data_IF_010774947646
#
_entry.id   IF_010774947646
#
_cell.length_a   1.000
_cell.length_b   1.000
_cell.length_c   1.000
_cell.angle_alpha   90.00
_cell.angle_beta   90.00
_cell.angle_gamma   90.00
#
_symmetry.space_group_name_H-M   'P 1'
#
loop_
_entity.id
_entity.type
_entity.pdbx_description
1 polymer ?
#
# COMPACT_ATOMS: atom_id res chain seq x y z
N UNK A 1 4.22 14.93 58.58
CA UNK A 1 4.92 14.69 58.05
C UNK A 1 4.37 13.03 57.14
N UNK A 2 4.24 13.93 55.76
CA UNK A 2 3.56 13.24 55.01
C UNK A 2 5.05 12.48 54.29
N UNK A 3 4.95 11.01 53.95
CA UNK A 3 5.51 10.29 52.86
C UNK A 3 5.20 10.78 51.68
N UNK A 4 6.50 11.22 50.97
CA UNK A 4 6.22 10.45 49.56
C UNK A 4 6.53 9.60 48.97
N UNK A 5 5.60 8.74 48.71
CA UNK A 5 5.34 7.46 48.06
C UNK A 5 5.45 7.70 46.11
N UNK A 6 6.45 8.04 45.82
CA UNK A 6 6.28 8.49 44.19
C UNK A 6 6.67 6.68 43.57
N UNK A 7 5.54 6.47 42.12
CA UNK A 7 5.49 5.15 41.62
C UNK A 7 6.75 5.29 40.44
N UNK A 8 7.58 4.48 40.74
CA UNK A 8 9.03 4.23 40.39
C UNK A 8 9.12 2.85 39.32
N UNK A 9 7.56 2.00 39.43
CA UNK A 9 7.27 0.89 38.81
C UNK A 9 6.84 0.93 37.46
N UNK A 10 6.65 2.06 36.70
CA UNK A 10 6.23 1.68 34.70
C UNK A 10 7.23 1.08 34.21
N UNK A 11 8.55 1.94 34.22
CA UNK A 11 9.02 1.74 32.55
C UNK A 11 9.57 0.38 32.81
N UNK A 12 9.89 -0.80 33.34
CA UNK A 12 11.02 -2.12 33.15
C UNK A 12 10.07 -3.16 32.30
N UNK A 13 8.14 -3.18 33.42
CA UNK A 13 7.44 -4.10 32.66
C UNK A 13 6.70 -3.24 31.24
N UNK A 14 7.31 -2.49 31.01
CA UNK A 14 6.07 -1.83 29.63
C UNK A 14 7.38 -1.72 28.38
N UNK A 15 8.62 -1.91 29.12
CA UNK A 15 9.63 -2.07 28.12
C UNK A 15 9.48 -3.93 27.73
N UNK A 16 10.20 -4.71 29.07
CA UNK A 16 9.38 -6.04 28.81
C UNK A 16 7.89 -6.56 27.46
N UNK A 17 6.86 -6.36 28.41
CA UNK A 17 5.85 -6.11 27.47
C UNK A 17 6.01 -5.68 25.42
N UNK A 18 6.58 -5.04 25.75
CA UNK A 18 7.20 -4.72 24.02
C UNK A 18 7.62 -5.28 23.23
N UNK A 19 8.87 -5.56 24.26
CA UNK A 19 9.88 -6.72 23.28
C UNK A 19 8.78 -8.00 23.29
N UNK A 20 8.15 -8.82 23.87
CA UNK A 20 7.43 -9.76 23.66
C UNK A 20 6.11 -9.58 22.00
N UNK A 21 5.86 -8.18 22.34
CA UNK A 21 4.99 -7.94 21.22
C UNK A 21 5.39 -7.77 20.46
N UNK A 22 6.54 -7.22 19.95
CA UNK A 22 7.80 -7.43 18.84
C UNK A 22 7.89 -8.62 18.50
N UNK A 23 8.64 -9.75 19.32
CA UNK A 23 9.03 -10.76 18.96
C UNK A 23 7.70 -12.13 18.46
N UNK A 24 6.46 -11.77 18.81
CA UNK A 24 5.27 -12.02 18.53
C UNK A 24 5.11 -11.68 17.07
N UNK A 25 4.72 -9.96 16.97
CA UNK A 25 5.04 -9.93 15.36
C UNK A 25 5.95 -10.23 14.15
N UNK A 26 7.33 -10.82 14.61
CA UNK A 26 8.28 -11.00 14.17
C UNK A 26 7.99 -12.79 13.45
N UNK A 27 7.29 -13.30 14.86
CA UNK A 27 6.98 -14.76 14.13
C UNK A 27 5.86 -15.00 13.45
N UNK A 28 4.91 -14.01 13.97
CA UNK A 28 3.72 -14.31 12.47
C UNK A 28 4.32 -13.73 10.98
N UNK A 29 5.18 -12.42 11.21
CA UNK A 29 5.35 -11.92 9.67
C UNK A 29 6.41 -13.37 9.07
N UNK A 30 7.38 -14.40 10.02
CA UNK A 30 8.17 -15.38 9.57
C UNK A 30 7.46 -16.46 9.08
N UNK A 31 6.05 -16.34 10.19
CA UNK A 31 5.03 -17.54 9.07
C UNK A 31 4.65 -17.41 7.71
N UNK A 32 4.08 -16.12 7.86
CA UNK A 32 3.27 -15.59 6.35
C UNK A 32 4.57 -16.16 5.45
N UNK A 33 5.75 -15.30 5.52
CA UNK A 33 6.38 -15.19 4.39
C UNK A 33 7.15 -17.03 4.18
N UNK A 34 7.05 -17.71 5.34
CA UNK A 34 7.66 -18.80 4.90
C UNK A 34 6.40 -19.62 4.33
N UNK A 35 5.30 -19.56 4.57
CA UNK A 35 4.02 -20.14 4.13
C UNK A 35 3.60 -19.83 2.62
N UNK A 36 3.88 -18.56 2.32
CA UNK A 36 3.48 -18.34 1.22
C UNK A 36 4.64 -18.90 -0.04
N UNK A 37 3.83 -18.95 -0.62
CA UNK A 37 4.62 -19.81 -2.05
C UNK A 37 5.65 -18.96 -2.50
N UNK A 38 6.66 -18.98 -3.08
CA UNK A 38 7.39 -17.96 -3.83
C UNK A 38 8.31 -17.49 -3.01
N UNK A 39 8.86 -16.41 -3.88
CA UNK A 39 9.35 -15.27 -3.63
C UNK A 39 8.55 -14.20 -2.66
N UNK A 40 8.55 -14.17 -1.14
CA UNK A 40 7.88 -13.57 -0.07
C UNK A 40 8.65 -12.21 0.39
N UNK A 41 8.34 -11.24 0.06
CA UNK A 41 8.74 -10.23 1.19
C UNK A 41 7.77 -9.41 2.31
N UNK A 42 8.25 -9.04 3.12
CA UNK A 42 7.07 -8.31 4.24
C UNK A 42 7.80 -7.11 5.26
N UNK A 43 6.46 -6.38 5.02
CA UNK A 43 6.47 -5.85 6.83
C UNK A 43 5.81 -5.15 7.71
N UNK A 44 6.16 -5.02 8.40
CA UNK A 44 5.13 -4.77 9.83
C UNK A 44 5.61 -3.71 10.72
N UNK A 45 4.88 -2.44 11.21
CA UNK A 45 5.15 -1.30 11.56
C UNK A 45 3.96 -1.05 12.27
N UNK A 46 3.82 -1.36 13.84
CA UNK A 46 2.63 -1.02 14.65
C UNK A 46 3.03 0.86 14.92
N UNK A 47 2.08 1.41 14.35
CA UNK A 47 2.26 2.80 14.47
C UNK A 47 2.31 3.42 16.52
N UNK A 48 3.43 4.16 16.22
CA UNK A 48 3.96 5.00 17.46
C UNK A 48 5.43 4.87 17.38
N UNK A 49 6.27 4.38 18.51
CA UNK A 49 7.50 4.67 18.74
C UNK A 49 8.06 3.49 17.83
N UNK A 50 7.42 2.57 17.57
CA UNK A 50 7.81 1.13 17.42
C UNK A 50 8.97 1.32 15.98
N UNK A 51 9.95 0.50 16.06
CA UNK A 51 10.79 -0.46 14.54
C UNK A 51 9.71 -1.02 14.03
N UNK A 52 9.92 -0.93 12.76
CA UNK A 52 9.43 -1.69 11.59
C UNK A 52 10.10 -3.52 11.83
N UNK A 53 9.04 -4.27 11.83
CA UNK A 53 9.97 -5.77 11.75
C UNK A 53 9.61 -6.04 9.90
N UNK A 54 11.17 -6.80 9.50
CA UNK A 54 11.03 -6.72 8.38
C UNK A 54 11.46 -8.05 7.85
N UNK A 55 11.18 -9.00 7.06
CA UNK A 55 11.78 -9.88 6.59
C UNK A 55 12.08 -9.94 4.67
N UNK A 56 13.37 -9.50 4.34
CA UNK A 56 13.35 -9.17 3.08
C UNK A 56 12.90 -7.81 2.61
N UNK A 57 12.57 -6.92 3.49
CA UNK A 57 12.45 -6.04 3.76
C UNK A 57 12.52 -5.10 2.12
N UNK A 58 13.79 -4.80 1.88
CA UNK A 58 14.50 -4.03 0.91
C UNK A 58 14.19 -4.73 -0.50
N UNK A 59 14.10 -6.29 -0.43
CA UNK A 59 13.80 -6.61 -1.77
C UNK A 59 12.88 -5.86 -2.59
N UNK A 60 13.61 -5.80 -3.52
CA UNK A 60 12.92 -5.36 -4.74
C UNK A 60 12.30 -6.44 -6.04
N UNK A 61 10.85 -6.12 -6.09
CA UNK A 61 9.84 -7.05 -6.29
C UNK A 61 8.65 -6.30 -7.38
N UNK A 62 8.29 -7.27 -8.05
CA UNK A 62 7.27 -6.76 -9.03
C UNK A 62 6.08 -5.75 -8.25
N UNK A 63 5.68 -4.82 -8.48
CA UNK A 63 4.47 -4.25 -7.47
C UNK A 63 3.34 -4.44 -8.16
N UNK A 64 2.98 -4.34 -9.14
CA UNK A 64 1.74 -4.66 -9.74
C UNK A 64 1.02 -3.68 -9.35
N UNK A 65 -0.37 -3.68 -9.10
CA UNK A 65 -1.29 -2.04 -8.97
C UNK A 65 -0.94 -1.57 -7.53
N UNK A 66 -0.02 -1.91 -6.61
CA UNK A 66 0.41 -1.51 -5.40
C UNK A 66 1.33 -0.72 -5.90
N UNK A 67 2.14 0.01 -7.27
CA UNK A 67 1.99 1.51 -7.35
C UNK A 67 1.82 2.47 -7.59
N UNK A 68 0.36 1.79 -7.68
CA UNK A 68 -0.77 3.26 -7.94
C UNK A 68 -0.91 3.97 -6.63
N UNK A 69 -0.17 3.50 -5.37
CA UNK A 69 0.01 4.36 -4.28
C UNK A 69 1.13 5.80 -4.68
N UNK A 70 1.83 5.54 -5.77
CA UNK A 70 2.52 6.34 -5.94
C UNK A 70 1.96 7.67 -6.95
N UNK A 71 1.63 6.70 -7.89
CA UNK A 71 0.29 7.59 -9.09
C UNK A 71 0.10 8.37 -7.78
N UNK A 72 -1.24 7.97 -7.28
CA UNK A 72 -1.82 8.70 -6.13
C UNK A 72 -1.11 10.37 -5.29
N UNK A 73 0.32 9.39 -5.11
CA UNK A 73 0.62 10.69 -4.35
C UNK A 73 1.26 11.72 -5.03
N UNK A 74 1.93 11.07 -6.33
CA UNK A 74 2.19 12.43 -6.92
C UNK A 74 0.76 13.28 -7.93
N UNK A 75 -0.01 13.02 -8.28
CA UNK A 75 -1.38 13.58 -8.21
C UNK A 75 -1.91 14.14 -6.99
N UNK A 76 -1.90 14.03 -6.13
CA UNK A 76 -2.24 14.91 -4.74
C UNK A 76 -0.83 16.02 -4.41
N UNK A 77 0.40 15.76 -5.15
CA UNK A 77 1.59 16.70 -5.19
C UNK A 77 1.13 17.59 -6.41
N UNK A 78 0.79 17.66 -7.04
CA UNK A 78 0.28 18.39 -7.95
C UNK A 78 -0.74 19.30 -7.99
N UNK A 79 -1.86 18.72 -6.88
CA UNK A 79 -2.81 19.14 -6.55
C UNK A 79 -2.53 20.11 -5.55
N UNK A 80 -1.43 19.65 -4.54
CA UNK A 80 -1.10 20.44 -3.76
C UNK A 80 -0.21 22.20 -4.16
N UNK A 81 0.53 21.65 -5.50
CA UNK A 81 0.85 22.40 -6.40
C UNK A 81 -0.11 23.65 -6.96
N UNK A 82 -1.29 23.38 -7.15
CA UNK A 82 -2.39 24.13 -7.66
C UNK A 82 -1.90 23.81 -9.43
N UNK A 83 -1.30 22.89 -9.44
CA UNK A 83 -0.96 22.78 -11.37
C UNK A 83 -1.99 21.68 -11.54
N UNK A 84 -2.85 20.69 -10.68
CA UNK A 84 -4.00 19.89 -11.13
C UNK A 84 -5.12 20.13 -10.22
N UNK A 85 -6.32 19.88 -10.25
CA UNK A 85 -7.32 20.01 -9.10
C UNK A 85 -8.08 18.85 -9.16
N UNK A 86 -8.77 18.80 -8.38
CA UNK A 86 -9.81 17.18 -7.95
C UNK A 86 -11.00 17.49 -9.02
N UNK A 87 -11.68 18.54 -9.33
CA UNK A 87 -12.53 18.66 -10.23
C UNK A 87 -12.28 19.08 -11.70
N UNK A 88 -11.18 19.05 -12.28
CA UNK A 88 -10.45 19.34 -13.66
C UNK A 88 -10.84 17.72 -14.66
N UNK A 89 -11.71 18.20 -15.73
CA UNK A 89 -12.32 17.03 -16.51
C UNK A 89 -11.37 16.60 -17.59
N UNK A 90 -10.92 15.22 -17.53
CA UNK A 90 -9.99 14.24 -18.61
C UNK A 90 -10.46 13.92 -19.18
N UNK A 91 -9.91 13.95 -20.15
CA UNK A 91 -10.35 13.04 -21.57
C UNK A 91 -9.51 11.50 -21.50
N UNK A 92 -10.19 10.73 -21.99
CA UNK A 92 -10.10 9.27 -21.98
C UNK A 92 -9.60 8.86 -23.14
N UNK A 93 -8.58 9.21 -23.86
CA UNK A 93 -8.80 8.36 -24.85
C UNK A 93 -8.94 6.79 -25.25
N UNK A 94 -9.39 6.31 -26.74
CA UNK A 94 -9.57 4.77 -26.82
C UNK A 94 -8.38 4.22 -26.47
N UNK A 95 -7.04 4.79 -26.88
CA UNK A 95 -5.49 4.22 -26.89
C UNK A 95 -5.15 3.97 -25.29
N UNK A 96 -5.95 4.64 -24.31
CA UNK A 96 -5.32 4.24 -22.83
C UNK A 96 -6.69 3.43 -22.15
N UNK A 97 -7.27 2.73 -23.27
CA UNK A 97 -8.20 2.04 -22.71
C UNK A 97 -7.80 0.59 -22.15
N UNK A 98 -7.65 0.01 -21.15
CA UNK A 98 -6.85 -1.12 -21.20
C UNK A 98 -7.72 -2.64 -20.68
N UNK A 99 -7.77 -3.24 -20.95
CA UNK A 99 -8.64 -4.19 -19.90
C UNK A 99 -7.87 -4.93 -18.07
N UNK A 100 -8.21 -5.65 -17.82
CA UNK A 100 -7.42 -6.42 -16.62
C UNK A 100 -8.61 -6.31 -15.79
N UNK A 101 -7.85 -5.02 -14.89
CA UNK A 101 -8.75 -4.88 -13.39
C UNK A 101 -9.39 -3.59 -14.39
N UNK A 102 -10.70 -3.01 -13.26
CA UNK A 102 -11.40 -1.66 -13.84
C UNK A 102 -12.81 -2.02 -14.33
N UNK A 103 -13.07 -0.65 -14.42
CA UNK A 103 -14.32 -0.45 -15.16
C UNK A 103 -14.65 0.14 -16.61
N UNK A 104 -13.81 1.03 -16.70
CA UNK A 104 -13.39 2.05 -17.91
C UNK A 104 -13.08 1.34 -18.98
N UNK A 105 -12.24 0.38 -19.32
CA UNK A 105 -11.96 -0.07 -20.81
C UNK A 105 -13.67 -0.82 -21.41
N UNK A 106 -14.43 -1.09 -20.78
CA UNK A 106 -15.72 -1.45 -21.34
C UNK A 106 -16.92 -0.29 -21.07
N UNK A 107 -16.57 0.60 -21.37
CA UNK A 107 -16.98 1.68 -20.35
C UNK A 107 -17.38 2.60 -21.58
N UNK A 108 -18.38 3.19 -22.41
CA UNK A 108 -18.02 4.30 -23.54
C UNK A 108 -17.54 5.80 -22.55
N UNK A 109 -17.51 5.47 -21.52
CA UNK A 109 -17.18 7.36 -20.91
C UNK A 109 -15.90 7.94 -21.61
N UNK A 110 -15.84 8.95 -21.87
CA UNK A 110 -14.75 9.74 -22.41
C UNK A 110 -14.24 11.12 -21.76
N UNK A 111 -15.25 10.78 -20.66
CA UNK A 111 -14.28 12.36 -19.85
C UNK A 111 -14.51 11.90 -17.83
N UNK A 112 -13.89 12.28 -17.26
CA UNK A 112 -13.57 11.92 -15.78
C UNK A 112 -13.46 12.91 -15.37
N UNK A 113 -13.68 13.63 -14.21
CA UNK A 113 -12.91 14.51 -13.08
C UNK A 113 -12.00 13.79 -12.36
N UNK A 114 -10.46 14.46 -12.40
CA UNK A 114 -9.50 13.87 -11.49
C UNK A 114 -9.53 13.37 -10.43
N UNK A 115 -10.70 13.49 -9.74
CA UNK A 115 -11.29 12.85 -8.41
C UNK A 115 -11.80 11.38 -8.47
N UNK A 116 -12.21 11.20 -9.95
CA UNK A 116 -13.24 10.06 -10.31
C UNK A 116 -12.32 9.11 -10.84
N UNK A 117 -10.92 9.43 -11.67
CA UNK A 117 -10.06 8.75 -12.10
C UNK A 117 -9.27 8.13 -10.82
N UNK A 118 -8.72 8.94 -9.67
CA UNK A 118 -8.16 8.45 -8.25
C UNK A 118 -9.20 7.45 -7.70
N UNK A 119 -10.43 7.83 -7.53
CA UNK A 119 -11.30 6.91 -6.79
C UNK A 119 -10.87 5.86 -7.39
N UNK A 120 -11.31 5.44 -9.12
CA UNK A 120 -11.45 4.17 -10.22
C UNK A 120 -10.19 3.54 -9.70
N UNK A 121 -9.13 4.44 -9.99
CA UNK A 121 -7.69 3.63 -9.55
C UNK A 121 -7.40 3.04 -8.36
N UNK A 122 -7.99 3.51 -7.42
CA UNK A 122 -7.39 3.09 -5.93
C UNK A 122 -8.35 2.23 -5.35
N UNK A 123 -9.79 2.45 -6.04
CA UNK A 123 -10.33 1.49 -4.61
C UNK A 123 -10.67 0.21 -5.93
N UNK A 124 -11.26 0.26 -7.42
CA UNK A 124 -11.39 -0.64 -7.92
C UNK A 124 -10.27 -1.24 -9.22
N UNK A 125 -9.06 -0.82 -8.55
CA UNK A 125 -7.82 -0.70 -9.42
C UNK A 125 -7.87 -1.08 -10.74
N UNK A 126 -8.25 0.30 -11.28
CA UNK A 126 -8.86 0.38 -12.70
C UNK A 126 -7.01 1.03 -13.69
N UNK A 127 -7.14 0.24 -14.61
CA UNK A 127 -5.92 0.04 -15.42
C UNK A 127 -6.18 1.34 -16.19
N UNK A 128 -7.24 1.33 -16.80
CA UNK A 128 -7.84 2.22 -18.13
C UNK A 128 -6.96 3.96 -17.12
N UNK A 129 -8.07 4.02 -15.74
CA UNK A 129 -7.91 5.40 -14.88
C UNK A 129 -6.19 5.96 -14.79
N UNK A 130 -5.61 4.69 -14.44
CA UNK A 130 -4.38 4.45 -13.84
C UNK A 130 -3.19 5.46 -15.27
N UNK A 131 -3.69 5.06 -16.55
CA UNK A 131 -2.70 5.34 -17.76
C UNK A 131 -3.43 6.65 -17.75
N UNK A 132 -4.25 6.94 -18.02
CA UNK A 132 -4.66 8.36 -18.22
C UNK A 132 -4.41 9.22 -17.19
N UNK A 133 -4.07 9.03 -15.50
CA UNK A 133 -3.38 9.32 -14.84
C UNK A 133 -2.31 10.07 -14.92
N UNK A 134 -1.32 8.76 -15.10
CA UNK A 134 -0.04 8.72 -15.85
C UNK A 134 0.41 9.78 -16.64
N UNK A 135 -0.33 10.08 -17.94
CA UNK A 135 -0.19 11.06 -18.64
C UNK A 135 -0.65 11.97 -18.54
N UNK A 136 -1.97 12.62 -17.50
CA UNK A 136 -2.40 13.57 -17.25
C UNK A 136 -1.45 14.39 -16.23
N UNK A 137 -0.24 13.31 -15.70
CA UNK A 137 0.50 13.90 -14.48
C UNK A 137 1.88 13.99 -15.25
N UNK A 138 2.11 14.06 -16.92
CA UNK A 138 3.55 14.34 -17.24
C UNK A 138 4.34 12.93 -17.53
N UNK A 139 3.64 12.08 -17.29
CA UNK A 139 4.08 10.38 -17.70
C UNK A 139 4.78 9.46 -16.44
N UNK A 140 5.80 8.86 -16.74
CA UNK A 140 6.93 8.68 -15.89
C UNK A 140 7.55 9.07 -14.79
N UNK A 141 7.71 10.31 -15.95
CA UNK A 141 8.75 10.81 -15.45
C UNK A 141 9.07 11.34 -13.97
N UNK A 142 7.59 12.38 -13.53
CA UNK A 142 7.40 13.14 -12.58
C UNK A 142 6.88 12.24 -11.50
N UNK A 143 6.51 10.93 -11.96
CA UNK A 143 5.98 9.97 -10.64
C UNK A 143 7.33 9.48 -10.17
N UNK A 144 8.59 8.85 -10.95
CA UNK A 144 9.74 8.41 -10.72
C UNK A 144 10.46 9.47 -9.86
N UNK A 145 9.98 10.46 -10.06
CA UNK A 145 11.15 12.36 -9.42
C UNK A 145 10.34 12.32 -7.47
N UNK A 146 9.21 11.90 -7.46
CA UNK A 146 8.25 12.02 -6.63
C UNK A 146 8.63 10.34 -5.48
N UNK A 147 9.23 9.07 -6.22
CA UNK A 147 9.13 8.55 -5.89
C UNK A 147 10.63 8.43 -4.66
N UNK A 148 11.63 8.90 -6.18
CA UNK A 148 12.94 9.24 -5.84
C UNK A 148 12.95 10.51 -4.44
N UNK A 149 12.35 11.29 -4.04
CA UNK A 149 12.05 12.01 -3.22
C UNK A 149 11.73 11.97 -1.74
N UNK A 150 10.94 10.47 -1.80
CA UNK A 150 10.46 10.02 -1.04
C UNK A 150 11.71 9.05 -0.10
N UNK A 151 12.73 8.77 -0.57
CA UNK A 151 13.53 8.32 -1.04
C UNK A 151 13.74 6.37 -0.86
N UNK A 152 12.38 6.36 -2.05
CA UNK A 152 11.62 4.80 -2.07
C UNK A 152 12.95 4.23 -3.17
N UNK A 153 14.15 3.94 -2.85
CA UNK A 153 15.39 3.70 -3.71
C UNK A 153 14.82 2.60 -4.87
N UNK A 154 14.13 1.45 -3.51
CA UNK A 154 13.70 -0.07 -4.63
C UNK A 154 12.08 -0.06 -5.56
N UNK A 155 11.42 1.48 -5.49
CA UNK A 155 10.50 1.93 -6.48
C UNK A 155 11.16 2.20 -7.47
N UNK A 156 10.17 1.49 -8.60
CA UNK A 156 10.44 2.57 -9.91
C UNK A 156 8.91 1.98 -11.03
N UNK A 157 8.64 3.06 -11.41
CA UNK A 157 7.44 2.98 -12.41
C UNK A 157 7.76 3.16 -13.81
N UNK A 158 7.77 2.24 -14.76
CA UNK A 158 8.99 1.52 -15.90
C UNK A 158 7.72 1.49 -16.97
N UNK A 159 6.61 1.51 -16.86
CA UNK A 159 5.84 1.43 -18.06
C UNK A 159 4.28 1.54 -17.18
N UNK A 160 3.58 1.55 -18.37
CA UNK A 160 2.04 2.25 -18.28
C UNK A 160 1.50 0.75 -17.98
N UNK A 161 0.42 0.72 -17.64
CA UNK A 161 -0.79 -0.99 -16.98
C UNK A 161 -0.66 -1.38 -18.17
N UNK A 162 -0.77 -2.50 -18.18
CA UNK A 162 -0.95 -3.54 -19.59
C UNK A 162 0.38 -3.20 -20.84
N UNK A 163 1.05 -2.23 -20.63
CA UNK A 163 2.09 -2.17 -22.00
C UNK A 163 2.88 -3.26 -21.90
N UNK A 164 2.70 -4.68 -22.51
CA UNK A 164 3.18 -5.43 -22.75
C UNK A 164 4.67 -5.38 -23.73
N UNK A 165 4.73 -4.63 -24.58
CA UNK A 165 5.51 -4.17 -25.00
C UNK A 165 6.89 -4.00 -24.62
N UNK A 166 6.67 -3.09 -23.80
CA UNK A 166 7.57 -2.50 -22.71
C UNK A 166 8.24 -3.97 -21.57
N UNK A 167 6.82 -4.63 -21.51
CA UNK A 167 7.36 -5.74 -20.08
C UNK A 167 7.86 -6.67 -21.03
N UNK A 168 8.32 -7.20 -22.41
CA UNK A 168 9.07 -7.96 -23.33
C UNK A 168 10.24 -7.61 -23.62
N UNK A 169 10.39 -6.40 -23.47
CA UNK A 169 11.41 -5.47 -23.29
C UNK A 169 11.97 -5.33 -21.98
N UNK A 170 11.73 -6.01 -20.90
CA UNK A 170 12.46 -6.49 -19.71
C UNK A 170 12.80 -5.11 -18.43
N UNK A 171 11.21 -4.34 -18.76
CA UNK A 171 10.67 -3.27 -18.19
C UNK A 171 9.33 -3.31 -17.64
N UNK A 172 9.46 -3.51 -15.85
CA UNK A 172 8.39 -3.86 -15.28
C UNK A 172 8.38 -3.03 -14.26
N UNK A 173 7.29 -2.49 -13.37
CA UNK A 173 7.04 -1.94 -12.04
C UNK A 173 7.69 -2.33 -11.10
N UNK A 174 8.04 -1.92 -9.74
CA UNK A 174 9.05 -2.95 -8.74
C UNK A 174 8.85 -1.72 -7.74
N UNK A 175 8.75 -2.47 -6.79
CA UNK A 175 8.74 -1.60 -5.46
C UNK A 175 9.20 -2.94 -4.52
N UNK A 176 9.37 -2.28 -3.24
CA UNK A 176 9.52 -2.97 -2.15
C UNK A 176 8.74 -3.01 -0.71
N UNK A 177 8.56 -4.10 -0.07
CA UNK A 177 8.00 -4.00 1.30
C UNK A 177 8.41 -2.99 2.09
N UNK A 178 9.87 -2.63 2.26
CA UNK A 178 10.14 -1.40 2.71
C UNK A 178 9.59 0.26 2.27
N UNK A 179 10.28 0.15 1.22
CA UNK A 179 9.51 1.46 0.43
C UNK A 179 8.06 1.60 0.88
N UNK A 180 7.54 0.73 0.35
CA UNK A 180 5.85 0.87 0.88
C UNK A 180 5.60 1.32 2.06
N UNK A 181 5.49 0.38 2.92
CA UNK A 181 5.02 0.45 4.42
C UNK A 181 5.85 2.05 4.80
N UNK A 182 7.21 2.26 4.74
CA UNK A 182 7.61 3.57 4.87
C UNK A 182 6.36 4.71 4.34
N UNK A 183 6.04 4.57 3.44
CA UNK A 183 5.42 5.76 2.22
C UNK A 183 3.66 5.83 3.69
N UNK A 184 3.14 4.64 3.43
CA UNK A 184 2.30 4.18 4.22
C UNK A 184 2.17 5.15 5.63
N UNK A 185 3.39 4.97 6.24
CA UNK A 185 3.29 5.48 7.47
C UNK A 185 3.59 7.38 7.62
N UNK A 186 3.67 7.32 6.48
CA UNK A 186 4.13 8.85 6.03
C UNK A 186 2.78 9.89 5.88
N UNK A 187 1.71 8.66 4.88
CA UNK A 187 0.48 8.85 4.74
C UNK A 187 -0.24 9.32 6.15
N UNK A 188 -0.74 7.79 6.46
CA UNK A 188 -1.11 8.09 8.15
C UNK A 188 -0.53 8.75 8.96
N UNK A 189 0.24 8.85 9.10
CA UNK A 189 1.18 10.42 10.28
C UNK A 189 1.24 11.16 9.73
N UNK A 190 0.43 11.69 8.68
CA UNK A 190 0.21 13.10 8.07
C UNK A 190 1.34 14.25 8.00
N UNK A 191 2.60 12.84 7.54
CA UNK A 191 3.90 13.37 7.35
C UNK A 191 4.46 13.53 5.72
N UNK A 192 3.79 13.02 4.81
CA UNK A 192 4.00 13.21 3.39
C UNK A 192 3.80 14.82 2.84
N UNK A 193 2.00 15.06 3.04
CA UNK A 193 1.74 16.17 2.02
C UNK A 193 1.27 17.20 2.94
N UNK A 194 0.86 16.53 4.40
CA UNK A 194 0.12 17.54 5.53
C UNK A 194 -1.40 16.86 6.02
N UNK A 195 -1.85 17.30 7.08
CA UNK A 195 -3.10 16.71 7.40
C UNK A 195 -4.15 16.73 6.14
N UNK A 196 -3.98 17.65 5.80
CA UNK A 196 -5.80 17.55 4.54
C UNK A 196 -5.47 17.22 3.58
N UNK A 197 -4.33 16.94 2.74
CA UNK A 197 -3.99 16.00 1.80
C UNK A 197 -3.51 14.52 2.06
N UNK A 198 -3.27 14.23 3.49
CA UNK A 198 -2.74 12.70 3.16
C UNK A 198 -4.11 12.23 3.99
N UNK A 199 -4.82 12.61 5.02
CA UNK A 199 -6.28 12.31 5.05
C UNK A 199 -7.18 11.58 3.60
N UNK A 200 -7.17 12.80 2.84
CA UNK A 200 -7.68 12.42 1.33
C UNK A 200 -7.14 11.08 0.48
N UNK A 201 -5.84 10.97 1.22
CA UNK A 201 -5.35 9.71 0.51
C UNK A 201 -5.68 8.78 1.38
N UNK A 202 -5.88 8.47 2.62
CA UNK A 202 -6.24 7.97 3.54
C UNK A 202 -8.03 7.20 2.77
N UNK A 203 -8.63 8.61 2.33
CA UNK A 203 -10.20 7.95 2.39
C UNK A 203 -10.39 7.07 0.94
N UNK A 204 -8.99 7.57 -0.26
CA UNK A 204 -9.10 7.06 -1.19
C UNK A 204 -8.93 5.27 -1.10
N UNK A 205 -7.26 5.11 0.22
CA UNK A 205 -7.07 3.64 0.36
C UNK A 205 -8.64 3.12 1.27
N UNK A 206 -9.15 3.73 2.08
CA UNK A 206 -10.54 3.23 2.68
C UNK A 206 -11.41 2.63 1.66
N UNK A 207 -11.87 1.07 1.56
CA UNK A 207 -13.13 1.10 0.49
C UNK A 207 -12.29 0.17 -0.64
N UNK A 208 -11.03 0.11 -0.80
CA UNK A 208 -10.92 -1.38 -1.46
C UNK A 208 -11.41 -2.38 -2.07
N UNK A 209 -11.88 -2.67 -3.26
CA UNK A 209 -12.79 -3.59 -3.32
C UNK A 209 -12.13 -4.60 -3.19
N UNK A 210 -11.14 -5.06 -3.23
CA UNK A 210 -10.43 -6.18 -3.37
C UNK A 210 -9.63 -6.04 -1.22
N UNK A 211 -10.39 -6.64 -0.42
CA UNK A 211 -10.27 -7.39 0.77
C UNK A 211 -10.14 -8.28 1.21
N UNK A 212 -9.33 -9.53 0.05
CA UNK A 212 -9.35 -11.15 0.45
C UNK A 212 -8.06 -11.30 0.92
N UNK A 213 -6.99 -10.37 0.93
CA UNK A 213 -5.85 -11.32 1.36
C UNK A 213 -5.31 -10.34 3.14
N UNK A 214 -4.73 -9.90 3.52
CA UNK A 214 -4.83 -8.82 5.09
C UNK A 214 -6.06 -8.53 5.66
N UNK A 215 -6.84 -7.74 5.12
CA UNK A 215 -7.59 -7.67 6.08
C UNK A 215 -8.98 -8.94 5.90
N UNK A 216 -8.86 -10.22 5.00
CA UNK A 216 -9.85 -10.86 5.06
C UNK A 216 -10.79 -11.65 6.08
N UNK A 217 -9.93 -11.75 7.41
CA UNK A 217 -10.70 -12.30 8.62
C UNK A 217 -10.99 -11.42 9.60
N UNK A 218 -10.53 -9.73 9.27
CA UNK A 218 -10.75 -8.72 10.39
C UNK A 218 -11.52 -7.24 9.52
N UNK A 219 -11.77 -7.48 8.32
CA UNK A 219 -12.80 -6.44 8.08
C UNK A 219 -13.74 -5.48 8.72
N UNK A 220 -14.11 -6.33 9.47
CA UNK A 220 -15.84 -5.84 9.65
C UNK A 220 -15.21 -5.64 11.23
N UNK A 221 -13.79 -5.82 11.65
CA UNK A 221 -13.64 -5.55 13.19
C UNK A 221 -12.56 -4.09 13.37
N UNK A 222 -12.16 -3.63 12.09
CA UNK A 222 -11.59 -2.69 12.41
C UNK A 222 -11.82 -1.68 10.69
N UNK A 223 -11.43 -0.60 10.89
CA UNK A 223 -10.96 0.55 9.84
C UNK A 223 -9.73 -0.07 8.68
N UNK A 224 -10.10 -0.29 7.57
CA UNK A 224 -8.96 -0.67 6.57
C UNK A 224 -8.33 0.16 5.77
N UNK A 225 -7.12 0.80 4.92
CA UNK A 225 -7.03 1.35 4.28
C UNK A 225 -5.75 0.29 3.35
N UNK A 226 -6.29 -0.07 2.26
CA UNK A 226 -5.28 -1.48 1.72
C UNK A 226 -5.23 -0.70 -0.31
N UNK A 227 -4.09 -1.52 -0.26
CA UNK A 227 -4.26 -1.64 -2.16
C UNK A 227 -3.39 -2.35 -1.96
N UNK A 228 -4.15 -3.65 -2.94
CA UNK A 228 -3.02 -5.01 -3.50
C UNK A 228 -2.88 -4.48 -4.83
N UNK A 229 -1.99 -5.89 -5.42
CA UNK A 229 -1.71 -5.80 -7.05
C UNK A 229 -1.69 -7.35 -7.07
N UNK A 230 -1.82 -7.95 -7.88
CA UNK A 230 -1.64 -9.30 -9.09
C UNK A 230 -1.26 -9.17 -10.00
N UNK A 231 -0.65 -9.80 -10.52
CA UNK A 231 -0.51 -10.24 -12.12
C UNK A 231 -0.10 -11.75 -12.04
N UNK A 232 -0.57 -12.32 -12.64
CA UNK A 232 -0.83 -14.17 -12.44
C UNK A 232 -0.39 -14.70 -13.15
N UNK A 233 0.64 -14.11 -14.44
CA UNK A 233 1.35 -15.05 -15.38
C UNK A 233 3.26 -14.55 -14.15
N UNK A 234 2.79 -14.18 -13.24
CA UNK A 234 4.16 -13.92 -12.63
C UNK A 234 4.00 -14.57 -11.45
N UNK A 235 2.91 -15.25 -10.73
CA UNK A 235 2.60 -15.58 -9.56
C UNK A 235 2.74 -14.42 -8.19
N UNK A 236 1.83 -13.05 -8.77
CA UNK A 236 2.10 -12.07 -8.14
C UNK A 236 1.11 -11.89 -7.63
N UNK A 237 0.76 -11.68 -5.85
CA UNK A 237 -0.18 -11.26 -4.37
C UNK A 237 0.52 -10.24 -4.12
N UNK A 238 0.33 -9.27 -4.29
CA UNK A 238 1.15 -8.35 -3.08
C UNK A 238 -0.99 -7.50 -2.05
N UNK A 239 -0.23 -7.19 -1.15
CA UNK A 239 -1.22 -6.16 -0.34
C UNK A 239 0.01 -5.16 0.47
N UNK A 240 -0.85 -4.01 0.62
CA UNK A 240 -0.34 -3.30 1.51
C UNK A 240 -1.29 -2.42 2.37
N UNK A 241 -1.46 -2.75 3.76
CA UNK A 241 -2.59 -2.31 4.31
C UNK A 241 -1.94 -1.78 5.42
N UNK A 242 -3.05 -0.31 6.00
CA UNK A 242 -3.25 0.01 7.24
C UNK A 242 -4.48 -0.76 7.96
N UNK A 243 -4.09 -1.04 9.36
CA UNK A 243 -5.53 -1.33 9.87
C UNK A 243 -5.41 -1.03 10.96
N UNK A 244 -6.87 0.22 11.33
CA UNK A 244 -6.89 0.82 12.27
C UNK A 244 -7.47 0.76 13.24
N UNK A 245 -7.81 0.53 14.71
CA UNK A 245 -8.97 0.36 15.91
C UNK A 245 -8.89 1.05 16.41
N UNK A 246 -9.57 1.98 16.84
CA UNK A 246 -9.44 3.34 17.92
C UNK A 246 -8.89 4.19 17.17
N UNK A 247 -8.04 4.10 18.58
CA UNK A 247 -6.55 4.89 18.13
C UNK A 247 -4.94 4.39 18.46
N UNK A 248 -5.20 2.70 17.82
CA UNK A 248 -4.20 2.17 17.67
C UNK A 248 -4.27 2.17 16.08
N UNK A 249 -3.08 1.68 15.48
CA UNK A 249 -3.26 0.95 13.99
C UNK A 249 -1.67 0.03 13.99
N UNK A 250 -1.56 -0.68 12.58
CA UNK A 250 -0.92 -1.23 12.44
C UNK A 250 -0.66 -0.70 10.72
N UNK A 251 0.40 -0.74 10.08
CA UNK A 251 0.96 -1.42 8.64
C UNK A 251 1.59 -2.63 8.28
N UNK A 252 0.62 -3.34 7.69
CA UNK A 252 1.19 -4.65 7.41
C UNK A 252 1.44 -4.24 5.55
N UNK A 253 2.73 -4.50 4.85
CA UNK A 253 3.14 -4.79 3.22
C UNK A 253 3.54 -6.27 3.49
N UNK A 254 3.27 -7.22 2.23
CA UNK A 254 3.30 -8.58 1.76
C UNK A 254 3.32 -8.55 0.39
N UNK A 255 4.60 -8.31 0.00
CA UNK A 255 4.58 -8.73 -1.57
C UNK A 255 5.02 -9.89 -1.83
N UNK A 256 4.73 -10.60 -2.56
CA UNK A 256 5.09 -12.48 -2.99
C UNK A 256 4.23 -12.41 -4.91
N UNK A 257 6.22 -12.99 -5.25
CA UNK A 257 5.88 -13.23 -6.41
C UNK A 257 6.61 -14.80 -6.72
N UNK A 258 6.13 -15.38 -7.94
CA UNK A 258 6.51 -17.09 -8.49
C UNK A 258 5.81 -17.83 -7.35
N UNK A 259 4.61 -17.60 -6.91
CA UNK A 259 3.75 -18.64 -5.87
C UNK A 259 2.65 -18.61 -6.27
N UNK A 260 2.34 -19.90 -5.77
CA UNK A 260 0.89 -20.10 -6.28
C UNK A 260 -0.03 -18.78 -5.45
N UNK A 261 -1.27 -18.53 -6.01
CA UNK A 261 -2.55 -17.44 -5.30
C UNK A 261 -3.31 -17.84 -4.33
N UNK A 262 -3.56 -19.19 -4.06
CA UNK A 262 -4.21 -19.30 -2.59
C UNK A 262 -3.06 -19.80 -1.65
N UNK A 263 -2.11 -20.21 -1.61
CA UNK A 263 -0.64 -20.00 -0.93
C UNK A 263 -1.07 -18.64 0.21
N UNK A 264 -0.16 -17.77 -0.97
CA UNK A 264 0.17 -16.45 -0.21
C UNK A 264 -1.16 -15.61 -0.10
N UNK A 265 -2.28 -15.94 -0.54
CA UNK A 265 -3.92 -15.29 0.37
C UNK A 265 -3.78 -15.57 1.69
N UNK A 266 -3.81 -17.26 1.98
CA UNK A 266 -3.94 -17.81 3.05
C UNK A 266 -3.35 -17.20 4.06
N UNK A 267 -1.83 -17.03 3.16
CA UNK A 267 -0.74 -16.66 4.42
C UNK A 267 -0.95 -15.08 4.86
N UNK A 268 -1.55 -14.33 3.79
CA UNK A 268 -1.76 -12.99 3.89
C UNK A 268 -2.90 -12.89 4.95
N UNK A 269 -3.91 -14.15 4.68
CA UNK A 269 -5.38 -13.35 5.65
C UNK A 269 -4.42 -13.75 7.06
N UNK A 270 -4.32 -14.98 7.11
CA UNK A 270 -3.68 -15.29 8.58
C UNK A 270 -2.90 -14.67 9.17
N UNK A 271 -2.01 -13.98 8.22
CA UNK A 271 -1.00 -12.78 9.27
C UNK A 271 -2.02 -11.43 9.29
N UNK A 272 -2.45 -11.12 8.75
CA UNK A 272 -3.66 -9.96 9.38
C UNK A 272 -4.34 -10.32 10.54
N UNK A 273 -5.37 -11.31 10.72
CA UNK A 273 -5.67 -12.09 11.74
C UNK A 273 -4.67 -12.20 13.26
N UNK A 274 -3.74 -12.81 12.81
CA UNK A 274 -2.53 -12.85 14.28
C UNK A 274 -2.18 -11.57 14.31
N UNK A 275 -2.07 -10.58 13.15
CA UNK A 275 -1.77 -9.33 13.54
C UNK A 275 -2.72 -8.26 14.64
N UNK A 276 -3.87 -8.30 14.13
CA UNK A 276 -5.10 -7.61 15.10
C UNK A 276 -4.92 -8.39 16.04
N UNK A 277 -5.14 -9.67 16.86
CA UNK A 277 -5.03 -10.31 17.60
C UNK A 277 -3.94 -9.40 19.03
N UNK A 278 -2.47 -9.92 18.61
CA UNK A 278 -1.28 -9.43 19.00
C UNK A 278 -1.30 -8.02 19.23
N UNK A 279 -1.41 -7.04 18.24
CA UNK A 279 -1.61 -5.72 18.40
C UNK A 279 -2.88 -5.18 19.12
N UNK A 280 -4.07 -5.54 19.08
CA UNK A 280 -5.46 -4.69 19.82
C UNK A 280 -6.12 -5.98 20.55
N UNK A 281 -5.74 -7.07 21.15
CA UNK A 281 -6.47 -8.07 22.20
C UNK A 281 -5.52 -8.31 23.23
#
# INVERSE_FOLDING_TARGET
MASNTSSKTSKPQKQSRLATQQGQIKTALKACVTNASGKTAGYVKQIGDHQPVEFSGNRRQRSASVIKIFVMIEAFRQIKAGTLRLSDSISIPQSDKVGGTGVLANQNTQHLTCGQLLNLMIKNSDNTATNVLIDKLGGLGPINQSIKKLGCSNTSLQRKMLDYSALQSGRDNYTSASDVGKTLNMIYTHRLLGSGWDTKMLNLLQGNANQTKIPAQIKNSATIYNKTGEFPDYGVQNDAAIIQKGNRAFIAVILSENGTQSSQINAMSYLGKRLYQIIFE
#
